data_IF_863625874813
#
_entry.id   IF_863625874813
#
_cell.length_a   1.000
_cell.length_b   1.000
_cell.length_c   1.000
_cell.angle_alpha   90.00
_cell.angle_beta   90.00
_cell.angle_gamma   90.00
#
_symmetry.space_group_name_H-M   'P 1'
#
loop_
_entity.id
_entity.type
_entity.pdbx_description
1 polymer ?
#
# COMPACT_ATOMS: atom_id res chain seq x y z
N UNK A 1 1.71 6.73 -4.77
CA UNK A 1 1.81 5.51 -3.78
C UNK A 1 2.24 4.36 -5.10
N UNK A 2 2.87 3.40 -4.07
CA UNK A 2 3.56 2.37 -5.49
C UNK A 2 2.93 0.89 -5.19
N UNK A 3 2.29 0.25 -5.31
CA UNK A 3 1.89 -1.33 -5.33
C UNK A 3 2.12 -2.62 -6.12
N UNK A 4 1.90 -3.46 -5.55
CA UNK A 4 2.11 -4.56 -6.78
C UNK A 4 2.77 -5.50 -6.21
N UNK A 5 2.57 -6.84 -6.74
CA UNK A 5 2.94 -8.00 -6.04
C UNK A 5 4.58 -8.48 -5.23
N UNK A 6 4.66 -9.26 -4.49
CA UNK A 6 5.70 -9.72 -3.66
C UNK A 6 6.82 -9.67 -4.17
N UNK A 7 7.96 -8.98 -4.30
CA UNK A 7 9.11 -10.00 -4.93
C UNK A 7 9.27 -8.76 -6.31
N UNK A 8 8.56 -7.76 -6.89
CA UNK A 8 8.41 -7.10 -8.00
C UNK A 8 9.60 -6.20 -7.92
N UNK A 9 10.00 -5.87 -6.74
CA UNK A 9 11.46 -4.44 -6.78
C UNK A 9 10.91 -3.24 -6.71
N UNK A 10 9.75 -2.97 -5.49
CA UNK A 10 8.83 -1.55 -4.93
C UNK A 10 9.94 -0.94 -4.22
N UNK A 11 10.77 -1.97 -3.02
CA UNK A 11 11.81 -1.07 -2.37
C UNK A 11 12.64 -0.78 -3.36
N UNK A 12 13.26 -1.42 -3.93
CA UNK A 12 14.95 -0.93 -5.33
C UNK A 12 14.18 0.25 -5.97
N UNK A 13 12.53 0.22 -6.47
CA UNK A 13 12.26 1.39 -6.64
C UNK A 13 12.39 2.79 -5.96
N UNK A 14 11.66 2.50 -5.14
CA UNK A 14 11.86 4.20 -4.21
C UNK A 14 13.36 4.24 -3.31
N UNK A 15 14.01 3.38 -3.61
CA UNK A 15 15.62 3.61 -3.14
C UNK A 15 16.19 4.66 -4.51
N UNK A 16 15.53 4.76 -5.51
CA UNK A 16 16.12 5.61 -6.38
C UNK A 16 15.82 6.51 -6.47
N UNK A 17 14.57 6.97 -5.45
CA UNK A 17 14.67 8.77 -5.18
C UNK A 17 15.49 9.03 -4.36
N UNK A 18 15.44 10.71 -4.34
CA UNK A 18 16.46 11.71 -3.96
C UNK A 18 16.61 11.53 -2.33
N UNK A 19 17.61 11.40 -2.06
CA UNK A 19 18.45 10.87 -0.62
C UNK A 19 16.88 10.26 0.37
N UNK A 20 16.46 9.09 0.16
CA UNK A 20 15.50 8.84 0.83
C UNK A 20 16.06 7.68 1.96
N UNK A 21 15.07 8.16 2.60
CA UNK A 21 14.73 7.97 4.23
C UNK A 21 13.76 6.81 4.74
N UNK A 22 13.95 5.38 4.81
CA UNK A 22 12.87 4.69 4.51
C UNK A 22 12.62 4.18 6.32
N UNK A 23 11.52 4.22 6.66
CA UNK A 23 10.45 3.58 7.64
C UNK A 23 10.12 2.19 7.16
N UNK A 24 10.85 1.47 7.72
CA UNK A 24 11.21 -0.15 6.97
C UNK A 24 10.26 -1.01 8.30
N UNK A 25 8.94 -1.45 7.83
CA UNK A 25 8.11 -2.10 8.71
C UNK A 25 8.21 -3.83 8.85
N UNK A 26 8.29 -3.67 7.49
CA UNK A 26 8.38 -5.79 6.96
C UNK A 26 9.89 -5.94 6.83
N UNK A 27 11.09 -5.37 7.11
CA UNK A 27 11.83 -5.79 6.89
C UNK A 27 12.81 -5.76 5.53
N UNK A 28 11.84 -5.35 4.15
CA UNK A 28 11.84 -5.53 3.01
C UNK A 28 13.34 -4.77 2.43
N UNK A 29 14.02 -4.04 3.17
CA UNK A 29 14.76 -3.06 2.65
C UNK A 29 16.20 -3.43 3.10
N UNK A 30 15.98 -5.05 3.99
CA UNK A 30 17.47 -5.42 4.39
C UNK A 30 18.76 -5.91 3.20
N UNK A 31 18.17 -6.07 2.63
CA UNK A 31 19.53 -5.85 1.09
C UNK A 31 19.44 -5.14 0.20
N UNK A 32 19.25 -3.86 0.95
CA UNK A 32 19.28 -2.73 -0.60
C UNK A 32 20.28 -1.71 0.77
N UNK A 33 20.96 -0.68 0.19
CA UNK A 33 22.20 0.30 1.19
C UNK A 33 20.98 1.23 0.95
N UNK A 34 20.52 1.38 1.95
CA UNK A 34 19.84 3.16 2.37
C UNK A 34 19.31 3.04 3.36
N UNK A 35 19.44 4.43 4.20
CA UNK A 35 19.07 4.89 5.16
C UNK A 35 17.80 4.48 5.95
N UNK A 36 17.76 3.68 6.93
CA UNK A 36 16.23 3.27 7.32
C UNK A 36 16.19 3.36 8.50
N UNK A 37 14.93 3.36 9.25
CA UNK A 37 14.64 3.21 10.78
C UNK A 37 13.85 1.66 10.65
N UNK A 38 14.59 0.69 11.55
CA UNK A 38 14.12 0.01 12.12
C UNK A 38 13.31 -0.50 13.36
N UNK A 39 12.76 -1.17 13.89
CA UNK A 39 12.49 -1.96 15.02
C UNK A 39 11.29 -0.79 15.87
N UNK A 40 10.67 -0.46 14.59
CA UNK A 40 8.65 0.19 14.43
C UNK A 40 8.07 -0.82 14.78
N UNK A 41 7.82 -1.03 16.36
CA UNK A 41 6.58 -2.17 16.96
C UNK A 41 5.49 -1.66 17.35
N UNK A 42 5.17 -0.27 17.39
CA UNK A 42 3.95 0.50 17.56
C UNK A 42 3.38 1.16 16.41
N UNK A 43 2.03 1.70 16.39
CA UNK A 43 1.90 2.37 15.79
C UNK A 43 1.74 4.28 16.21
N UNK A 44 2.27 4.28 17.69
CA UNK A 44 2.49 5.57 17.95
C UNK A 44 4.11 5.92 17.85
N UNK A 45 5.07 5.10 17.85
CA UNK A 45 6.24 5.02 17.24
C UNK A 45 6.38 5.76 16.21
N UNK A 46 5.33 4.93 15.12
CA UNK A 46 5.35 4.82 13.58
C UNK A 46 5.09 6.38 13.68
N UNK A 47 3.80 7.08 14.20
CA UNK A 47 3.33 8.31 14.12
C UNK A 47 4.44 9.80 14.22
N UNK A 48 5.20 8.98 15.40
CA UNK A 48 5.95 9.96 16.12
C UNK A 48 7.72 10.08 15.29
N UNK A 49 7.67 9.07 14.47
CA UNK A 49 9.14 9.21 13.87
C UNK A 49 8.36 10.65 12.74
N UNK A 50 6.96 10.08 12.01
CA UNK A 50 6.45 10.26 10.77
C UNK A 50 6.20 12.14 10.89
N UNK A 51 6.19 12.28 12.75
CA UNK A 51 5.68 13.93 13.00
C UNK A 51 7.11 14.39 12.82
N UNK A 52 8.07 13.67 14.03
CA UNK A 52 9.31 14.25 13.95
C UNK A 52 10.23 15.01 12.66
N UNK A 53 9.96 13.71 11.47
CA UNK A 53 10.25 13.70 10.20
C UNK A 53 10.04 15.32 9.46
N UNK A 54 8.53 15.08 9.68
CA UNK A 54 7.75 16.35 9.07
C UNK A 54 8.29 17.79 10.01
N UNK A 55 9.04 17.93 11.35
CA UNK A 55 8.86 18.91 12.00
C UNK A 55 10.16 19.12 11.72
N UNK A 56 10.73 18.57 11.38
CA UNK A 56 12.58 18.88 11.20
C UNK A 56 13.04 20.06 10.58
N UNK A 57 14.04 20.32 10.99
CA UNK A 57 14.75 21.82 10.02
C UNK A 57 16.18 20.61 10.16
N UNK A 58 16.31 20.97 8.71
CA UNK A 58 17.93 21.15 8.25
C UNK A 58 17.90 19.30 7.73
N UNK A 59 16.59 18.84 7.59
CA UNK A 59 16.89 17.12 7.27
C UNK A 59 17.79 16.85 6.22
N UNK A 60 18.53 15.99 6.06
CA UNK A 60 19.87 15.74 5.06
C UNK A 60 18.82 14.84 4.18
N UNK A 61 17.91 13.98 4.51
CA UNK A 61 16.64 13.61 3.02
C UNK A 61 15.96 14.95 2.59
N UNK A 62 15.49 13.69 1.54
CA UNK A 62 14.46 14.53 0.54
C UNK A 62 13.20 14.00 0.22
N UNK A 63 13.18 12.48 0.53
CA UNK A 63 12.24 11.30 0.37
C UNK A 63 11.74 10.59 1.81
N UNK A 64 10.40 10.71 1.82
CA UNK A 64 10.01 9.77 3.16
C UNK A 64 10.04 8.45 2.18
N UNK A 65 9.71 7.12 3.16
CA UNK A 65 9.71 6.12 2.20
C UNK A 65 8.79 5.06 3.21
N UNK A 66 7.33 4.62 3.75
CA UNK A 66 7.02 3.78 4.46
C UNK A 66 7.06 2.78 3.41
N UNK A 67 7.47 1.80 4.09
CA UNK A 67 7.42 0.47 3.56
C UNK A 67 7.04 -0.93 4.78
N UNK A 68 5.73 -1.56 4.69
CA UNK A 68 4.63 -0.86 4.06
C UNK A 68 3.67 -0.43 4.58
N UNK A 69 2.19 0.09 3.77
CA UNK A 69 1.68 0.37 4.24
C UNK A 69 0.34 -0.63 4.59
N UNK A 70 0.12 -1.45 4.23
CA UNK A 70 0.29 -2.99 4.89
C UNK A 70 0.72 -3.12 6.15
N UNK A 71 2.15 -3.06 6.50
CA UNK A 71 2.43 -3.51 7.92
C UNK A 71 1.98 -2.22 8.82
N UNK A 72 2.26 -0.83 8.20
CA UNK A 72 1.34 0.21 9.19
C UNK A 72 0.09 -0.07 9.11
N UNK A 73 -0.71 -0.42 8.48
CA UNK A 73 -2.09 -0.68 9.03
C UNK A 73 -2.49 -2.12 9.58
N UNK A 74 -1.32 -3.00 9.54
CA UNK A 74 -1.86 -3.55 10.75
C UNK A 74 -0.81 -2.85 12.68
N UNK A 75 -0.15 -2.36 12.38
CA UNK A 75 0.23 -1.38 13.76
C UNK A 75 -1.00 -0.61 14.36
N UNK A 76 -2.09 -0.25 13.15
CA UNK A 76 -2.65 0.70 13.29
C UNK A 76 -4.23 -0.07 14.21
N UNK A 77 -4.25 -1.32 13.23
CA UNK A 77 -5.17 -2.31 13.91
C UNK A 77 -5.04 -2.75 15.55
N UNK A 78 -4.09 -3.13 15.24
CA UNK A 78 -3.28 -3.49 16.74
C UNK A 78 -3.56 -2.19 17.89
N UNK A 79 -3.27 -0.83 17.51
CA UNK A 79 -3.55 -0.06 18.71
C UNK A 79 -5.21 -0.19 18.65
N UNK A 80 -5.65 0.39 17.43
CA UNK A 80 -7.12 0.63 17.98
C UNK A 80 -7.94 -0.98 18.84
N UNK A 81 -8.11 -2.11 18.45
CA UNK A 81 -7.95 -3.42 19.69
C UNK A 81 -7.57 -2.87 20.47
N UNK A 82 -5.72 -2.70 20.89
CA UNK A 82 -5.94 -2.36 22.16
C UNK A 82 -6.71 -1.31 22.94
N UNK A 83 -6.64 -0.29 22.23
CA UNK A 83 -7.13 1.07 23.01
C UNK A 83 -8.81 1.54 23.15
N UNK A 84 -9.59 0.50 22.56
CA UNK A 84 -10.62 1.13 21.71
C UNK A 84 -11.87 0.09 21.97
N UNK A 85 -11.29 -1.28 22.06
CA UNK A 85 -12.16 -2.75 22.24
C UNK A 85 -12.68 -2.70 23.71
N UNK A 86 -13.83 -2.75 23.78
CA UNK A 86 -14.25 -3.31 24.37
C UNK A 86 -14.08 -4.48 25.37
N UNK A 87 -14.68 -4.95 26.36
CA UNK A 87 -14.16 -6.72 26.97
C UNK A 87 -14.93 -7.67 25.89
N UNK A 88 -13.65 -8.45 25.83
CA UNK A 88 -14.07 -9.52 24.67
C UNK A 88 -13.94 -9.60 23.52
N UNK A 89 -13.47 -7.99 23.13
CA UNK A 89 -13.27 -7.62 21.39
C UNK A 89 -11.94 -7.78 21.41
N UNK A 90 -11.48 -8.79 20.56
CA UNK A 90 -10.44 -9.00 19.90
C UNK A 90 -9.87 -8.88 18.75
N UNK A 91 -10.81 -8.57 17.73
CA UNK A 91 -10.86 -8.64 16.32
C UNK A 91 -11.63 -7.08 16.22
N UNK A 92 -11.45 -6.90 14.88
CA UNK A 92 -11.92 -4.98 14.14
C UNK A 92 -13.46 -6.08 13.87
N UNK A 93 -13.54 -7.15 13.51
CA UNK A 93 -14.93 -7.44 13.30
C UNK A 93 -15.80 -8.05 14.68
N UNK A 94 -15.63 -7.88 15.88
CA UNK A 94 -16.12 -7.95 16.97
C UNK A 94 -16.69 -6.51 17.36
N UNK A 95 -16.13 -5.53 17.09
CA UNK A 95 -16.90 -4.19 17.46
C UNK A 95 -18.03 -3.93 16.53
N UNK A 96 -18.80 -5.11 15.88
CA UNK A 96 -20.03 -5.15 15.49
C UNK A 96 -19.86 -4.36 13.85
N UNK A 97 -20.82 -4.30 12.66
CA UNK A 97 -21.31 -4.03 11.54
C UNK A 97 -20.35 -2.41 11.32
N UNK A 98 -19.15 -2.99 10.65
CA UNK A 98 -17.77 -2.50 10.39
C UNK A 98 -17.65 -1.34 11.06
N UNK A 99 -18.13 -1.18 12.27
CA UNK A 99 -17.15 0.07 13.43
C UNK A 99 -15.81 0.16 13.20
N UNK A 100 -15.46 -0.91 13.72
CA UNK A 100 -13.81 -1.27 13.82
C UNK A 100 -13.05 -0.61 12.80
N UNK A 101 -13.74 -1.23 11.79
CA UNK A 101 -13.32 -0.70 9.99
C UNK A 101 -13.08 1.36 10.01
N UNK A 102 -14.68 1.67 10.94
CA UNK A 102 -14.78 3.06 10.69
C UNK A 102 -13.48 3.75 11.50
N UNK A 103 -13.17 3.21 13.09
CA UNK A 103 -12.57 3.91 13.86
C UNK A 103 -11.03 3.32 13.36
N UNK A 104 -10.41 2.42 12.24
CA UNK A 104 -9.22 2.07 11.59
C UNK A 104 -8.97 3.31 11.11
N UNK A 105 -9.68 3.79 9.72
CA UNK A 105 -9.74 4.38 9.23
C UNK A 105 -9.58 5.67 9.84
N UNK A 106 -10.05 6.24 10.62
CA UNK A 106 -10.09 7.46 11.42
C UNK A 106 -9.24 7.48 11.98
N UNK A 107 -8.69 6.64 12.99
CA UNK A 107 -7.08 6.52 13.31
C UNK A 107 -5.79 6.47 12.00
N UNK A 108 -5.83 5.91 11.10
CA UNK A 108 -5.13 5.88 9.75
C UNK A 108 -5.36 7.21 9.17
N UNK A 109 -5.95 8.03 9.03
CA UNK A 109 -5.94 9.38 8.56
C UNK A 109 -5.33 10.58 9.57
N UNK A 110 -4.62 10.07 10.64
CA UNK A 110 -3.90 10.45 11.69
C UNK A 110 -2.07 10.58 10.31
N UNK A 111 -2.33 8.99 10.71
CA UNK A 111 -0.56 9.01 9.79
C UNK A 111 -0.44 9.90 8.14
N UNK A 112 -2.02 9.96 7.61
CA UNK A 112 -1.59 10.93 6.39
C UNK A 112 -1.51 12.29 6.29
N UNK A 113 -2.29 12.29 7.78
CA UNK A 113 -1.98 14.12 8.08
C UNK A 113 -0.62 14.66 7.97
N UNK A 114 0.22 13.66 8.95
CA UNK A 114 1.38 13.74 9.00
C UNK A 114 2.43 13.72 7.37
N UNK A 115 2.11 12.59 7.00
CA UNK A 115 2.58 12.39 5.58
C UNK A 115 1.85 13.70 4.59
N UNK A 116 1.39 14.08 4.77
CA UNK A 116 0.52 15.66 4.06
C UNK A 116 1.21 16.27 4.23
N UNK A 117 1.95 16.51 5.74
CA UNK A 117 2.61 18.18 6.39
C UNK A 117 4.52 17.87 5.83
N UNK A 118 4.99 16.55 5.36
CA UNK A 118 5.64 16.12 4.65
C UNK A 118 5.93 17.02 2.98
N UNK A 119 4.51 16.65 2.10
CA UNK A 119 4.59 17.17 0.96
C UNK A 119 4.80 18.50 0.89
N UNK A 120 3.94 19.10 2.01
CA UNK A 120 3.58 20.42 2.42
C UNK A 120 5.19 21.02 2.26
N UNK A 121 6.07 20.83 2.88
CA UNK A 121 7.31 21.14 3.31
C UNK A 121 7.92 20.60 2.09
N UNK A 122 7.76 20.74 1.27
CA UNK A 122 8.67 19.61 -0.26
C UNK A 122 9.80 18.61 -0.46
N UNK A 123 9.27 17.55 0.60
CA UNK A 123 9.33 16.24 1.02
C UNK A 123 8.96 15.88 -0.37
N UNK A 124 9.47 14.55 -0.74
CA UNK A 124 8.44 12.90 -1.66
C UNK A 124 8.22 12.73 -0.32
N UNK A 125 6.79 11.78 -0.49
CA UNK A 125 6.28 11.02 0.37
C UNK A 125 5.90 9.72 -0.62
N UNK A 126 7.24 8.46 -0.65
CA UNK A 126 7.11 7.27 -1.16
C UNK A 126 6.35 6.25 -0.10
N UNK A 127 5.04 5.67 -0.55
CA UNK A 127 4.38 4.47 0.27
C UNK A 127 4.05 3.12 -0.77
N UNK A 128 4.73 2.26 0.32
CA UNK A 128 4.89 1.09 -0.82
C UNK A 128 3.23 -0.07 0.01
N UNK A 129 3.09 0.14 -0.95
CA UNK A 129 2.19 -1.79 -0.56
C UNK A 129 1.79 -2.75 -1.17
N UNK A 130 1.22 -3.84 -0.91
CA UNK A 130 1.06 -4.72 -1.12
C UNK A 130 0.13 -5.16 -2.17
N UNK A 131 0.12 -5.60 -3.20
CA UNK A 131 -1.08 -6.32 -4.32
C UNK A 131 -1.98 -7.52 -3.47
N UNK A 132 -3.50 -7.37 -3.60
CA UNK A 132 -3.69 -8.25 -3.30
C UNK A 132 -4.93 -8.73 -5.06
N UNK A 133 -4.98 -10.10 -5.42
CA UNK A 133 -6.29 -9.92 -6.20
C UNK A 133 -7.67 -10.27 -5.33
N UNK A 134 -8.61 -9.51 -6.28
CA UNK A 134 -9.97 -9.79 -5.51
C UNK A 134 -11.10 -10.31 -6.96
N UNK A 135 -11.52 -10.78 -6.76
CA UNK A 135 -13.19 -11.31 -8.02
C UNK A 135 -14.01 -10.01 -7.60
N UNK A 136 -14.39 -9.19 -8.37
CA UNK A 136 -15.58 -8.10 -8.51
C UNK A 136 -16.70 -9.01 -9.57
N UNK A 137 -17.65 -8.59 -8.83
CA UNK A 137 -19.10 -9.37 -9.80
C UNK A 137 -19.81 -7.60 -10.56
N UNK A 138 -19.58 -7.68 -11.94
CA UNK A 138 -20.35 -5.83 -12.20
C UNK A 138 -22.31 -6.78 -12.05
N UNK A 139 -22.89 -5.58 -11.74
CA UNK A 139 -24.28 -6.15 -11.82
C UNK A 139 -24.48 -6.01 -13.43
N UNK A 140 -24.09 -5.48 -14.18
CA UNK A 140 -24.53 -5.52 -15.69
C UNK A 140 -23.81 -6.50 -16.61
N UNK A 141 -22.66 -6.76 -16.13
CA UNK A 141 -21.76 -7.87 -16.99
C UNK A 141 -21.92 -9.63 -16.54
N UNK A 142 -22.40 -9.88 -18.05
CA UNK A 142 -22.11 -11.31 -17.66
C UNK A 142 -21.13 -12.27 -17.33
N UNK A 143 -20.48 -12.12 -15.97
CA UNK A 143 -18.76 -13.13 -15.67
C UNK A 143 -18.41 -12.03 -14.34
N UNK A 144 -17.63 -12.95 -13.80
CA UNK A 144 -16.84 -12.18 -12.54
C UNK A 144 -15.31 -11.51 -13.34
N UNK A 145 -15.00 -10.60 -12.69
CA UNK A 145 -13.51 -10.16 -13.31
C UNK A 145 -12.69 -9.97 -12.15
N UNK A 146 -11.48 -10.53 -12.13
CA UNK A 146 -10.53 -10.58 -11.24
C UNK A 146 -9.88 -8.71 -11.60
N UNK A 147 -9.39 -8.32 -10.01
CA UNK A 147 -8.54 -6.86 -10.26
C UNK A 147 -7.54 -7.15 -9.02
N UNK A 148 -6.08 -6.06 -9.18
CA UNK A 148 -5.64 -6.13 -8.41
C UNK A 148 -5.59 -4.70 -7.56
N UNK A 149 -5.79 -4.74 -6.15
CA UNK A 149 -6.21 -3.91 -4.90
C UNK A 149 -4.90 -4.05 -4.21
N UNK A 150 -4.69 -2.57 -3.60
CA UNK A 150 -4.41 -2.72 -2.45
C UNK A 150 -4.47 -3.80 -1.33
N UNK A 151 -3.18 -4.21 -0.97
CA UNK A 151 -3.64 -5.26 0.18
C UNK A 151 -3.88 -4.33 1.51
N UNK A 152 -5.00 -3.43 1.67
CA UNK A 152 -4.97 -2.88 3.03
C UNK A 152 -6.47 -3.72 3.41
N UNK A 153 -6.77 -3.52 4.77
CA UNK A 153 -7.88 -3.83 5.50
C UNK A 153 -8.90 -3.11 5.67
N UNK A 154 -10.43 -3.60 5.57
CA UNK A 154 -11.59 -2.66 5.70
C UNK A 154 -12.89 -3.77 5.29
N UNK A 155 -13.61 -3.04 6.14
CA UNK A 155 -15.36 -3.12 5.27
C UNK A 155 -15.73 -3.26 3.99
N UNK A 156 -16.75 -3.44 3.84
CA UNK A 156 -17.71 -2.71 2.01
C UNK A 156 -17.08 -1.41 2.17
N UNK A 157 -17.59 -0.59 3.09
CA UNK A 157 -17.95 0.91 3.33
C UNK A 157 -16.67 1.26 3.69
N UNK A 158 -15.84 0.83 4.75
CA UNK A 158 -14.64 2.07 5.27
C UNK A 158 -13.49 1.41 5.16
N UNK A 159 -12.74 1.82 4.03
CA UNK A 159 -11.73 0.84 3.34
C UNK A 159 -10.58 1.66 3.57
N UNK A 160 -9.35 1.13 3.57
CA UNK A 160 -8.06 2.13 3.75
C UNK A 160 -7.51 1.92 2.49
N UNK A 161 -7.63 1.00 2.00
CA UNK A 161 -7.35 1.16 0.51
C UNK A 161 -7.92 2.51 -0.51
N UNK A 162 -9.07 2.54 -0.54
CA UNK A 162 -9.56 4.35 -1.50
C UNK A 162 -9.23 4.73 -0.76
N UNK A 163 -9.07 5.10 0.67
CA UNK A 163 -8.69 6.56 1.60
C UNK A 163 -6.93 6.66 0.68
N UNK A 164 -6.24 5.64 1.05
CA UNK A 164 -4.66 5.54 0.55
C UNK A 164 -4.83 6.52 -0.95
N UNK A 165 -5.33 5.77 -1.75
CA UNK A 165 -5.56 6.04 -3.60
C UNK A 165 -6.18 7.67 -3.66
N UNK A 166 -6.94 8.19 -3.11
CA UNK A 166 -8.07 9.35 -3.01
C UNK A 166 -6.66 10.26 -2.43
N UNK A 167 -5.83 10.17 -1.50
CA UNK A 167 -5.15 10.82 -0.99
C UNK A 167 -3.96 11.03 -1.88
N UNK A 168 -2.91 10.00 -2.85
CA UNK A 168 -2.09 10.65 -3.55
C UNK A 168 -2.23 10.56 -5.14
N UNK A 169 -1.57 11.74 -5.07
CA UNK A 169 -0.95 12.39 -6.57
C UNK A 169 -0.96 11.07 -7.70
N UNK A 170 0.10 10.13 -7.25
CA UNK A 170 0.15 8.98 -7.55
C UNK A 170 0.49 7.82 -7.41
N UNK A 171 -0.56 7.11 -8.57
CA UNK A 171 -0.48 5.45 -7.95
C UNK A 171 -0.05 4.80 -9.06
N UNK A 172 0.95 3.71 -8.43
CA UNK A 172 1.26 2.89 -9.49
C UNK A 172 1.52 1.65 -9.55
N UNK A 173 0.71 0.75 -10.20
CA UNK A 173 0.80 -0.58 -9.81
C UNK A 173 1.91 -1.12 -10.79
N UNK A 174 2.90 -2.41 -9.87
CA UNK A 174 3.69 -2.72 -10.54
C UNK A 174 3.60 -4.26 -10.32
N UNK A 175 3.78 -5.22 -11.75
CA UNK A 175 3.46 -6.09 -12.12
C UNK A 175 4.58 -7.17 -12.94
N UNK A 176 4.20 -8.35 -13.00
CA UNK A 176 5.17 -9.02 -14.25
C UNK A 176 4.11 -9.03 -15.34
N UNK A 177 4.36 -8.50 -16.52
CA UNK A 177 3.85 -8.48 -17.95
C UNK A 177 4.24 -10.22 -17.88
N UNK A 178 2.65 -10.85 -18.19
CA UNK A 178 2.65 -12.68 -17.84
C UNK A 178 2.29 -12.55 -20.15
N UNK A 179 2.62 -13.38 -20.70
CA UNK A 179 2.72 -13.87 -22.23
C UNK A 179 2.36 -15.19 -22.36
N UNK A 180 0.81 -14.93 -23.00
CA UNK A 180 0.75 -16.74 -23.19
C UNK A 180 1.29 -17.32 -24.42
N UNK A 181 1.89 -18.12 -24.64
CA UNK A 181 2.31 -18.64 -25.73
C UNK A 181 1.85 -19.61 -26.01
N UNK A 182 1.23 -19.83 -27.34
CA UNK A 182 0.44 -21.23 -28.05
C UNK A 182 1.85 -22.44 -27.84
N UNK A 183 1.53 -23.22 -27.06
CA UNK A 183 2.44 -24.43 -27.09
C UNK A 183 1.66 -25.50 -27.90
N UNK A 184 2.05 -25.54 -29.20
CA UNK A 184 1.61 -26.84 -30.26
C UNK A 184 2.12 -28.42 -29.38
N UNK A 185 1.28 -28.90 -28.69
CA UNK A 185 2.35 -29.95 -28.66
C UNK A 185 0.99 -31.17 -29.23
N UNK A 186 1.16 -30.74 -30.68
CA UNK A 186 0.49 -31.98 -31.43
C UNK A 186 -0.94 -32.93 -30.74
N UNK A 187 -1.54 -32.37 -29.26
CA UNK A 187 -3.13 -33.05 -29.19
C UNK A 187 -3.37 -31.68 -28.09
N UNK A 188 -4.07 -30.58 -28.96
CA UNK A 188 -4.79 -29.32 -28.53
C UNK A 188 -3.87 -28.22 -27.77
N UNK A 189 -4.48 -27.50 -28.29
CA UNK A 189 -4.01 -25.55 -28.08
C UNK A 189 -3.69 -25.61 -26.19
N UNK A 190 -2.53 -25.80 -25.94
CA UNK A 190 -2.15 -25.47 -24.13
C UNK A 190 -1.75 -23.91 -24.67
N UNK A 191 -2.10 -23.69 -23.98
CA UNK A 191 -1.25 -21.93 -23.57
C UNK A 191 -0.77 -22.32 -22.50
N UNK A 192 0.75 -21.90 -22.74
CA UNK A 192 1.74 -21.86 -21.72
C UNK A 192 1.93 -20.54 -20.99
N UNK A 193 2.32 -20.02 -19.84
CA UNK A 193 2.39 -18.74 -19.14
C UNK A 193 4.06 -18.98 -19.30
N UNK A 194 4.14 -17.70 -19.94
CA UNK A 194 5.73 -17.56 -20.30
C UNK A 194 6.22 -16.29 -19.10
N UNK A 195 6.75 -16.18 -18.35
CA UNK A 195 6.96 -15.06 -17.33
C UNK A 195 7.61 -13.71 -17.84
N UNK A 196 7.26 -12.72 -17.89
CA UNK A 196 7.51 -11.72 -18.70
C UNK A 196 8.88 -10.55 -17.86
N UNK A 197 8.78 -9.33 -18.41
CA UNK A 197 9.32 -8.23 -18.00
C UNK A 197 8.67 -7.83 -16.92
N UNK A 198 9.50 -6.86 -15.57
CA UNK A 198 8.63 -5.97 -14.77
C UNK A 198 8.10 -4.61 -15.67
N UNK A 199 6.84 -4.69 -15.09
CA UNK A 199 6.02 -3.09 -15.82
C UNK A 199 5.29 -2.64 -15.01
N UNK A 200 4.89 -1.66 -14.85
CA UNK A 200 4.61 -0.36 -14.36
C UNK A 200 3.39 0.06 -15.05
N UNK A 201 2.33 -0.21 -14.37
CA UNK A 201 1.02 0.77 -14.95
C UNK A 201 0.73 2.15 -14.02
N UNK A 202 0.81 3.24 -14.92
CA UNK A 202 -0.03 3.90 -14.31
C UNK A 202 -1.66 4.45 -13.86
N UNK A 203 -2.03 4.55 -12.66
CA UNK A 203 -3.51 3.81 -12.53
C UNK A 203 -3.82 5.52 -13.30
N UNK A 204 -4.90 5.40 -14.00
CA UNK A 204 -5.58 6.52 -14.50
C UNK A 204 -6.78 6.86 -13.25
N UNK A 205 -6.67 7.32 -12.42
CA UNK A 205 -7.54 8.00 -11.35
C UNK A 205 -8.19 9.14 -11.83
N UNK A 206 -7.64 10.22 -13.14
CA UNK A 206 -8.58 11.43 -13.45
C UNK A 206 -8.19 11.24 -14.71
N UNK A 207 -8.60 10.32 -15.68
CA UNK A 207 -8.37 10.46 -17.27
C UNK A 207 -9.60 9.76 -17.47
N UNK A 208 -10.73 10.84 -17.33
CA UNK A 208 -12.05 10.59 -18.00
C UNK A 208 -11.41 10.38 -19.49
N UNK A 209 -11.87 8.66 -19.99
CA UNK A 209 -11.99 8.51 -21.46
C UNK A 209 -12.92 9.81 -22.69
N UNK A 210 -12.28 9.72 -23.97
CA UNK A 210 -11.89 11.00 -24.39
C UNK A 210 -13.45 10.09 -25.36
N UNK A 211 -14.61 11.01 -24.75
CA UNK A 211 -16.08 10.34 -25.83
C UNK A 211 -15.95 10.57 -26.98
#
# INVERSE_FOLDING_TARGET
VLYGVEGIGKTTFASKFPKPLFIDLDNGSARIDVNRIQGVETWEDLLSIVQDFSESTGNPYQTLVIDTADAAARLCEAYVIKTKASKGQTSMEDFGYGRGYKILAEEFSKLMIWLERCVDRGYNVVVLAHAIMRTVTLPDATGNYDHWELKLPGSSVNKLGPLLKEWSDLLLFADYKTILIDANDGFGSKKKAKGGRRVMYLSLIHISEPT
#
